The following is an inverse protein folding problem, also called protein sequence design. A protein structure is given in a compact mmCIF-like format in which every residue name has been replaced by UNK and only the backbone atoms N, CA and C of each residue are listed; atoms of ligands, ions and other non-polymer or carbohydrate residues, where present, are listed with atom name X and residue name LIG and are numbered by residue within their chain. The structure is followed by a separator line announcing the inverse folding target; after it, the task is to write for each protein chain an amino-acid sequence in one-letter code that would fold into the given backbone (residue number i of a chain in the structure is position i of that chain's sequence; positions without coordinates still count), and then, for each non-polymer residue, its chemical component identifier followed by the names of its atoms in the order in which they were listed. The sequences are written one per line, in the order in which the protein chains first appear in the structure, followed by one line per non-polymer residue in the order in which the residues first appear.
data_IF_429673609514
#
_entry.id   IF_429673609514
#
_cell.length_a   1.000
_cell.length_b   1.000
_cell.length_c   1.000
_cell.angle_alpha   90.00
_cell.angle_beta   90.00
_cell.angle_gamma   90.00
#
_symmetry.space_group_name_H-M   'P 1'
#
loop_
_entity.id
_entity.type
_entity.pdbx_description
1 polymer ?
#
# COMPACT_ATOMS: atom_id res chain seq x y z
N UNK A 1 -20.89 49.28 -12.79
CA UNK A 1 -20.02 48.31 -14.20
C UNK A 1 -19.39 47.47 -12.79
N UNK A 2 -20.30 45.91 -12.96
CA UNK A 2 -19.68 44.60 -11.72
C UNK A 2 -19.27 43.99 -12.87
N UNK A 3 -18.37 43.40 -12.95
CA UNK A 3 -17.44 42.00 -13.42
C UNK A 3 -16.92 41.52 -12.62
N UNK A 4 -16.99 40.59 -12.26
CA UNK A 4 -15.89 39.75 -11.19
C UNK A 4 -15.25 38.83 -12.15
N UNK A 5 -14.08 38.26 -11.51
CA UNK A 5 -13.31 37.51 -12.25
C UNK A 5 -13.20 36.55 -10.99
N UNK A 6 -13.84 35.73 -10.51
CA UNK A 6 -13.48 34.26 -9.36
C UNK A 6 -12.19 33.10 -10.47
N UNK A 7 -11.22 33.37 -10.47
CA UNK A 7 -10.54 32.67 -10.76
C UNK A 7 -10.55 30.79 -9.89
N UNK A 8 -11.31 29.53 -10.33
CA UNK A 8 -11.89 28.54 -9.40
C UNK A 8 -10.53 27.87 -9.30
N UNK A 9 -10.57 27.97 -7.66
CA UNK A 9 -9.97 26.66 -7.31
C UNK A 9 -10.55 25.23 -7.81
N UNK A 10 -9.76 24.50 -8.68
CA UNK A 10 -9.94 23.22 -8.81
C UNK A 10 -9.19 22.48 -7.60
N UNK A 11 -9.96 22.75 -6.63
CA UNK A 11 -10.05 21.16 -5.40
C UNK A 11 -10.59 20.02 -6.21
N UNK A 12 -9.97 19.34 -6.69
CA UNK A 12 -10.42 18.34 -7.25
C UNK A 12 -10.56 16.99 -6.33
N UNK A 13 -11.78 17.48 -6.44
CA UNK A 13 -12.50 16.33 -5.83
C UNK A 13 -12.12 14.52 -6.04
N UNK A 14 -11.01 14.48 -5.17
CA UNK A 14 -10.63 13.13 -4.82
C UNK A 14 -11.97 11.98 -4.37
N UNK A 15 -12.47 11.49 -5.48
CA UNK A 15 -13.52 10.60 -4.72
C UNK A 15 -13.13 9.54 -4.25
N UNK A 16 -13.19 9.05 -2.84
CA UNK A 16 -13.17 8.03 -1.82
C UNK A 16 -14.07 7.06 -2.42
N UNK A 17 -13.88 6.44 -3.40
CA UNK A 17 -14.64 4.86 -4.27
C UNK A 17 -14.16 4.00 -3.05
N UNK A 18 -14.55 4.10 -1.83
CA UNK A 18 -14.83 2.58 -1.10
C UNK A 18 -15.73 1.61 -1.64
N UNK A 19 -14.39 1.21 -3.28
CA UNK A 19 -14.60 -0.41 -3.17
C UNK A 19 -14.38 -1.14 -2.23
N UNK A 20 -14.88 -1.49 -1.19
CA UNK A 20 -14.58 -2.73 -0.05
C UNK A 20 -15.39 -3.94 -0.58
N UNK A 21 -14.80 -4.59 -1.12
CA UNK A 21 -15.47 -5.98 -1.86
C UNK A 21 -15.43 -7.30 -1.41
N UNK A 22 -16.38 -7.49 -0.33
CA UNK A 22 -16.53 -8.27 0.36
C UNK A 22 -16.67 -9.16 -0.68
N UNK A 23 -16.08 -10.61 -0.01
CA UNK A 23 -16.15 -11.93 -0.91
C UNK A 23 -17.75 -12.48 -0.35
N UNK A 24 -18.44 -12.38 -1.84
CA UNK A 24 -19.48 -12.62 -2.19
C UNK A 24 -19.33 -14.33 -2.08
N UNK A 25 -19.94 -14.95 -0.97
CA UNK A 25 -19.98 -16.45 -1.23
C UNK A 25 -21.29 -16.48 -1.29
N UNK A 26 -21.37 -17.17 -2.77
CA UNK A 26 -22.61 -17.34 -3.79
C UNK A 26 -23.29 -19.01 -2.75
N UNK A 27 -23.93 -18.86 -1.84
CA UNK A 27 -24.39 -20.04 -1.34
C UNK A 27 -26.22 -19.86 -1.99
N UNK A 28 -26.01 -20.74 -3.60
CA UNK A 28 -27.37 -21.20 -3.85
C UNK A 28 -28.07 -21.78 -3.35
N UNK A 29 -29.18 -21.34 -2.73
CA UNK A 29 -30.31 -21.72 -2.05
C UNK A 29 -30.96 -22.87 -2.70
N UNK A 30 -31.08 -23.98 -2.66
CA UNK A 30 -31.83 -25.03 -3.14
C UNK A 30 -33.58 -24.83 -3.40
N UNK A 31 -33.92 -24.12 -4.22
CA UNK A 31 -35.85 -23.71 -4.53
C UNK A 31 -36.23 -24.97 -4.25
N UNK A 32 -37.51 -24.46 -3.05
CA UNK A 32 -38.94 -25.45 -2.73
C UNK A 32 -39.48 -26.13 -3.99
N UNK A 33 -39.54 -27.03 -4.86
CA UNK A 33 -40.81 -27.35 -5.62
C UNK A 33 -40.71 -28.78 -4.74
N UNK A 34 -42.38 -28.38 -4.22
CA UNK A 34 -43.72 -29.78 -4.64
C UNK A 34 -42.69 -31.03 -4.36
N UNK A 35 -43.76 -31.79 -3.18
CA UNK A 35 -44.21 -32.94 -2.84
C UNK A 35 -44.52 -33.66 -4.13
N UNK A 36 -44.27 -35.11 -3.85
CA UNK A 36 -45.64 -36.02 -4.71
C UNK A 36 -45.16 -37.25 -3.84
N UNK A 37 -45.95 -37.95 -2.71
CA UNK A 37 -46.02 -38.80 -2.15
C UNK A 37 -45.93 -40.06 -2.55
N UNK A 38 -45.09 -40.67 -2.01
CA UNK A 38 -44.92 -42.49 -2.36
C UNK A 38 -44.24 -43.37 -0.73
N UNK A 39 -45.06 -44.18 -0.62
CA UNK A 39 -44.84 -44.99 0.20
C UNK A 39 -43.68 -45.90 0.50
N UNK A 40 -42.89 -46.31 1.30
CA UNK A 40 -42.24 -47.71 1.73
C UNK A 40 -41.59 -48.10 0.52
N UNK A 41 -39.93 -48.22 0.24
CA UNK A 41 -39.24 -49.72 1.11
C UNK A 41 -37.93 -50.12 1.11
N UNK A 42 -37.54 -50.62 1.96
CA UNK A 42 -36.16 -50.88 2.85
C UNK A 42 -34.83 -50.83 1.85
N UNK A 43 -34.09 -49.75 1.89
CA UNK A 43 -32.82 -50.33 1.94
C UNK A 43 -31.89 -48.77 2.81
N UNK A 44 -31.46 -49.61 3.56
CA UNK A 44 -30.25 -48.76 4.65
C UNK A 44 -29.13 -48.58 3.64
N UNK A 45 -29.08 -47.60 3.02
CA UNK A 45 -27.82 -47.22 2.31
C UNK A 45 -27.26 -46.31 3.37
N UNK A 46 -26.18 -47.44 4.69
CA UNK A 46 -25.19 -46.59 5.18
C UNK A 46 -24.50 -45.93 4.61
N UNK A 47 -24.15 -44.41 4.47
CA UNK A 47 -22.99 -43.46 4.34
C UNK A 47 -22.50 -43.90 5.57
N UNK A 48 -21.40 -44.90 4.81
CA UNK A 48 -20.18 -45.06 6.24
C UNK A 48 -19.31 -43.68 6.31
N UNK A 49 -20.21 -42.78 7.57
CA UNK A 49 -19.58 -41.76 8.21
C UNK A 49 -17.58 -42.35 8.16
N UNK A 50 -16.91 -41.82 7.75
CA UNK A 50 -15.41 -41.48 8.11
C UNK A 50 -14.92 -41.25 9.21
N UNK A 51 -14.92 -41.59 10.45
CA UNK A 51 -14.51 -41.42 11.56
C UNK A 51 -13.02 -41.34 11.42
N UNK A 52 -12.18 -41.04 10.67
CA UNK A 52 -10.63 -40.96 10.69
C UNK A 52 -10.70 -38.92 11.11
N UNK A 53 -9.97 -39.58 12.78
CA UNK A 53 -9.47 -37.83 12.89
C UNK A 53 -8.99 -37.23 11.45
N UNK A 54 -9.74 -35.51 11.63
CA UNK A 54 -9.66 -34.80 10.44
C UNK A 54 -8.19 -34.37 10.46
N UNK A 55 -7.37 -34.54 11.82
CA UNK A 55 -6.22 -34.38 11.96
C UNK A 55 -5.11 -35.46 12.15
N UNK A 56 -4.05 -35.97 11.59
CA UNK A 56 -3.64 -36.96 11.61
C UNK A 56 -2.65 -37.01 13.60
N UNK A 57 -3.32 -38.12 14.01
CA UNK A 57 -2.34 -38.24 15.31
C UNK A 57 -0.78 -38.36 15.32
N UNK A 58 -0.35 -37.09 14.27
CA UNK A 58 1.03 -37.02 14.77
C UNK A 58 1.48 -37.48 16.24
N UNK A 59 2.31 -38.03 16.89
CA UNK A 59 2.70 -38.17 18.22
C UNK A 59 2.97 -36.59 18.86
N UNK A 60 2.00 -36.43 19.60
CA UNK A 60 2.05 -34.88 20.30
C UNK A 60 3.45 -34.39 20.71
N UNK A 61 4.14 -35.45 20.69
CA UNK A 61 5.90 -35.11 21.20
C UNK A 61 6.88 -34.41 20.32
N UNK A 62 6.72 -34.68 19.12
CA UNK A 62 7.36 -34.50 18.07
C UNK A 62 7.42 -32.78 17.30
N UNK A 63 5.79 -32.57 17.37
CA UNK A 63 5.18 -31.35 17.29
C UNK A 63 5.42 -30.42 18.59
N UNK A 64 5.43 -30.82 19.84
CA UNK A 64 5.75 -30.25 20.94
C UNK A 64 7.63 -29.60 20.58
N UNK A 65 8.36 -30.49 20.60
CA UNK A 65 9.48 -30.31 20.29
C UNK A 65 9.97 -29.51 19.78
N UNK A 66 9.34 -29.43 18.15
CA UNK A 66 9.81 -28.57 17.18
C UNK A 66 9.17 -27.22 17.33
N UNK A 67 8.04 -26.91 18.37
CA UNK A 67 7.32 -25.59 18.45
C UNK A 67 8.19 -25.15 19.43
N UNK A 68 8.58 -26.07 20.56
CA UNK A 68 9.91 -25.56 21.82
C UNK A 68 10.73 -25.46 21.39
N UNK A 69 11.50 -25.57 20.42
CA UNK A 69 12.89 -25.28 19.68
C UNK A 69 12.52 -24.10 18.79
N UNK A 70 11.83 -23.92 18.23
CA UNK A 70 11.63 -22.47 17.25
C UNK A 70 11.43 -21.38 18.41
N UNK A 71 10.41 -21.69 20.11
CA UNK A 71 10.09 -20.68 20.32
C UNK A 71 11.82 -20.18 21.20
N UNK A 72 12.71 -21.06 21.40
CA UNK A 72 13.63 -20.35 22.15
C UNK A 72 14.65 -19.71 21.15
N UNK A 73 14.67 -19.91 19.47
CA UNK A 73 15.00 -19.12 18.45
C UNK A 73 14.62 -17.93 18.12
N UNK A 74 13.22 -17.38 18.93
CA UNK A 74 12.62 -16.45 18.54
C UNK A 74 13.35 -15.35 18.90
N UNK A 75 13.25 -14.29 17.48
CA UNK A 75 13.65 -13.60 17.16
C UNK A 75 13.07 -12.02 17.83
N UNK A 76 14.07 -11.29 18.42
CA UNK A 76 13.36 -9.87 19.56
C UNK A 76 12.67 -9.00 18.67
N UNK A 77 11.69 -8.50 19.58
CA UNK A 77 10.46 -7.84 18.48
C UNK A 77 11.35 -5.91 17.97
N UNK A 78 12.40 -6.03 18.31
CA UNK A 78 13.73 -4.82 18.20
C UNK A 78 13.82 -4.73 16.72
N UNK A 79 14.54 -6.34 16.86
CA UNK A 79 15.63 -6.90 15.47
C UNK A 79 13.87 -7.39 14.16
N UNK A 80 12.87 -7.41 14.67
CA UNK A 80 12.00 -7.54 13.59
C UNK A 80 11.91 -6.15 13.04
N UNK A 81 11.68 -5.60 13.87
CA UNK A 81 10.91 -3.91 13.47
C UNK A 81 12.70 -3.11 12.89
N UNK A 82 13.79 -3.10 12.96
CA UNK A 82 15.39 -2.99 12.16
C UNK A 82 15.02 -4.04 10.73
N UNK A 83 14.67 -5.16 10.70
CA UNK A 83 14.51 -5.76 9.46
C UNK A 83 13.30 -5.31 8.65
N UNK A 84 11.76 -4.44 9.32
CA UNK A 84 11.05 -3.62 8.56
C UNK A 84 10.05 -5.05 8.16
N UNK A 85 10.21 -5.84 9.20
CA UNK A 85 9.53 -7.13 9.05
C UNK A 85 8.15 -6.84 10.02
N UNK A 86 8.48 -6.35 11.28
CA UNK A 86 6.91 -5.32 11.92
C UNK A 86 6.99 -4.60 11.73
N UNK A 87 6.03 -3.41 11.90
CA UNK A 87 5.86 -1.96 12.15
C UNK A 87 6.37 -1.14 13.52
N UNK A 88 7.40 -0.34 13.58
CA UNK A 88 8.23 0.39 14.33
C UNK A 88 6.91 1.64 14.88
N UNK A 89 5.56 1.18 15.40
CA UNK A 89 4.67 1.43 15.81
C UNK A 89 3.93 1.01 17.16
N UNK A 90 3.94 1.87 18.19
CA UNK A 90 2.76 1.36 19.13
C UNK A 90 1.02 1.35 18.91
N UNK A 91 1.10 2.06 17.77
CA UNK A 91 -0.14 2.36 17.50
C UNK A 91 -1.12 0.62 17.52
N UNK A 92 -2.75 0.45 17.62
CA UNK A 92 -3.36 -0.17 17.62
C UNK A 92 -3.01 -1.16 15.87
N UNK A 93 -3.42 -2.21 15.99
CA UNK A 93 -3.37 -2.60 14.52
C UNK A 93 -4.06 -2.66 12.85
N UNK A 94 -5.16 -2.13 13.69
CA UNK A 94 -6.20 -1.26 13.09
C UNK A 94 -6.14 0.70 12.34
N UNK A 95 -5.00 0.89 13.64
CA UNK A 95 -4.81 2.23 12.84
C UNK A 95 -2.90 2.30 12.06
N UNK A 96 -2.26 1.37 12.24
CA UNK A 96 -1.08 1.58 11.60
C UNK A 96 -0.97 1.71 10.59
N UNK A 97 -2.04 1.58 9.30
CA UNK A 97 -2.04 1.23 7.72
C UNK A 97 -2.37 3.13 7.43
N UNK A 98 -3.11 3.73 8.73
CA UNK A 98 -3.48 5.40 8.21
C UNK A 98 -2.67 6.18 9.06
N UNK A 99 -1.78 5.47 10.00
CA UNK A 99 -0.18 6.27 10.53
C UNK A 99 0.42 6.13 9.38
N UNK A 100 1.14 5.30 8.65
CA UNK A 100 1.56 5.48 7.38
C UNK A 100 1.54 5.79 6.71
N UNK A 101 0.05 6.07 6.18
CA UNK A 101 -0.37 6.44 4.94
C UNK A 101 -0.25 8.11 5.52
N UNK A 102 -0.42 9.16 6.64
CA UNK A 102 -0.41 10.59 6.96
C UNK A 102 1.06 10.20 7.15
N UNK A 103 1.78 9.75 7.45
CA UNK A 103 3.75 9.51 7.85
C UNK A 103 4.23 10.08 5.80
N UNK A 104 3.31 9.08 4.61
CA UNK A 104 3.78 9.27 3.51
C UNK A 104 3.38 10.57 2.93
N UNK A 105 2.70 10.91 3.58
CA UNK A 105 1.73 12.06 3.04
C UNK A 105 2.43 13.46 2.93
N UNK A 106 2.83 13.70 4.63
CA UNK A 106 3.61 14.46 5.35
C UNK A 106 4.92 14.43 4.58
N UNK A 107 5.95 13.47 4.64
CA UNK A 107 7.53 13.15 3.95
C UNK A 107 7.10 13.39 2.14
N UNK A 108 6.00 13.46 1.51
CA UNK A 108 5.75 13.82 0.27
C UNK A 108 5.46 15.35 -0.17
N UNK A 109 5.09 16.32 0.80
CA UNK A 109 4.78 17.28 1.31
C UNK A 109 5.88 18.26 1.24
N UNK A 110 6.61 17.90 2.41
CA UNK A 110 7.83 17.88 2.58
C UNK A 110 9.21 18.33 1.61
N UNK A 111 9.06 17.13 1.32
CA UNK A 111 9.94 16.63 0.04
C UNK A 111 9.54 17.53 -1.39
N UNK A 112 8.34 18.31 -1.42
CA UNK A 112 8.08 18.96 -2.37
C UNK A 112 7.87 20.46 -2.37
N UNK A 113 8.21 21.05 -0.70
CA UNK A 113 8.75 22.14 -0.33
C UNK A 113 9.86 22.55 -0.44
N UNK A 114 11.05 21.41 -0.68
CA UNK A 114 11.97 21.34 -0.59
C UNK A 114 12.94 21.31 -1.62
N UNK A 115 11.80 20.64 -2.71
CA UNK A 115 12.25 20.69 -4.19
C UNK A 115 11.78 21.90 -4.93
N UNK A 116 10.51 22.73 -4.46
CA UNK A 116 10.21 24.08 -5.19
C UNK A 116 11.52 25.36 -4.54
N UNK A 117 12.22 24.81 -3.35
CA UNK A 117 13.34 25.86 -3.30
C UNK A 117 14.69 25.39 -3.79
N UNK A 118 15.02 24.12 -4.36
CA UNK A 118 16.03 23.57 -4.68
C UNK A 118 17.29 24.54 -5.42
N UNK A 119 18.59 24.67 -4.54
CA UNK A 119 19.14 25.83 -5.38
C UNK A 119 19.95 25.25 -6.63
N UNK A 120 20.03 26.30 -7.72
CA UNK A 120 20.84 26.13 -8.66
C UNK A 120 22.42 25.95 -8.54
N UNK A 121 22.57 24.80 -9.44
CA UNK A 121 24.24 24.15 -9.61
C UNK A 121 25.13 25.58 -9.76
N UNK A 122 24.86 26.89 -10.29
CA UNK A 122 25.76 27.81 -10.05
C UNK A 122 25.45 28.46 -8.78
N UNK A 123 24.37 28.42 -7.96
CA UNK A 123 24.28 29.18 -6.69
C UNK A 123 25.19 28.07 -6.01
N UNK A 124 25.47 26.89 -6.06
CA UNK A 124 25.65 25.55 -5.26
C UNK A 124 27.40 25.90 -5.47
N UNK A 125 27.85 26.65 -6.47
CA UNK A 125 29.24 26.42 -6.90
C UNK A 125 30.16 27.94 -6.25
N UNK A 126 29.22 29.19 -6.37
CA UNK A 126 29.47 30.33 -5.77
C UNK A 126 29.15 30.06 -4.30
N UNK A 127 28.78 29.41 -3.62
CA UNK A 127 28.42 28.67 -1.86
C UNK A 127 29.81 28.28 -1.96
N UNK A 128 30.27 27.65 -2.74
CA UNK A 128 31.58 26.92 -2.00
C UNK A 128 31.42 25.12 -1.93
N UNK A 129 30.12 24.80 -2.22
CA UNK A 129 29.49 23.61 -1.96
C UNK A 129 29.81 22.68 -2.93
N UNK A 130 29.95 23.31 -4.17
CA UNK A 130 30.10 22.39 -5.51
C UNK A 130 31.38 23.26 -6.29
N UNK A 131 31.88 21.85 -6.60
CA UNK A 131 33.36 22.58 -7.70
C UNK A 131 33.15 23.23 -9.01
N UNK A 132 32.29 22.36 -9.78
CA UNK A 132 31.94 22.47 -10.75
C UNK A 132 30.46 21.54 -11.38
N UNK A 133 29.67 22.20 -12.51
CA UNK A 133 28.38 21.84 -12.46
C UNK A 133 28.30 20.34 -13.02
N UNK A 134 27.75 19.24 -12.75
CA UNK A 134 28.11 18.02 -12.82
C UNK A 134 26.96 18.02 -14.22
N UNK A 135 26.42 19.19 -14.93
CA UNK A 135 25.55 18.63 -15.95
C UNK A 135 26.78 19.12 -17.43
N UNK A 136 26.00 18.00 -18.36
CA UNK A 136 27.08 17.92 -19.15
C UNK A 136 27.21 18.99 -20.06
N UNK A 137 28.25 19.47 -20.82
CA UNK A 137 28.48 21.16 -21.83
C UNK A 137 27.14 21.03 -22.50
N UNK A 138 26.90 19.57 -23.27
CA UNK A 138 25.48 20.22 -24.15
C UNK A 138 24.32 20.60 -23.58
N UNK A 139 24.34 19.49 -22.16
CA UNK A 139 22.97 20.37 -21.59
C UNK A 139 22.89 21.62 -21.21
N UNK A 140 23.94 21.90 -20.65
CA UNK A 140 24.24 23.85 -20.62
C UNK A 140 23.81 24.48 -21.71
N UNK A 141 24.41 23.92 -22.83
CA UNK A 141 24.31 24.65 -24.07
C UNK A 141 22.91 24.84 -24.31
N UNK A 142 22.35 23.36 -24.57
CA UNK A 142 19.87 23.64 -24.68
C UNK A 142 19.73 24.69 -23.90
N UNK A 143 20.12 24.37 -22.41
CA UNK A 143 19.74 25.31 -21.50
C UNK A 143 19.70 26.75 -22.03
N UNK A 144 20.84 27.37 -22.70
CA UNK A 144 21.31 28.35 -22.82
C UNK A 144 20.78 29.22 -24.14
N UNK A 145 20.37 27.83 -25.22
CA UNK A 145 19.75 28.28 -26.11
C UNK A 145 18.22 28.30 -25.97
N UNK A 146 17.38 27.72 -25.20
CA UNK A 146 16.42 27.74 -24.78
C UNK A 146 15.93 29.06 -23.91
N UNK A 147 16.92 29.95 -22.90
CA UNK A 147 16.76 31.20 -22.49
C UNK A 147 16.90 32.57 -23.21
N UNK A 148 17.78 31.80 -24.69
CA UNK A 148 17.61 33.10 -25.58
C UNK A 148 16.59 32.96 -25.99
N UNK A 149 15.52 32.20 -26.77
CA UNK A 149 14.16 31.97 -27.17
C UNK A 149 13.44 32.23 -26.08
N UNK A 150 12.98 32.14 -25.02
CA UNK A 150 12.12 32.64 -24.57
C UNK A 150 12.52 34.15 -23.83
N UNK A 151 13.55 34.62 -24.12
CA UNK A 151 13.70 36.15 -23.87
C UNK A 151 13.55 37.14 -24.91
N UNK A 152 13.17 36.04 -26.25
CA UNK A 152 13.16 37.05 -27.85
C UNK A 152 11.10 36.62 -27.77
N UNK A 153 10.48 35.75 -27.26
CA UNK A 153 9.32 35.24 -27.74
C UNK A 153 8.34 36.18 -26.92
N UNK A 154 8.62 36.92 -25.51
CA UNK A 154 7.92 37.50 -24.84
C UNK A 154 7.63 36.63 -23.74
N UNK A 155 7.83 36.02 -22.43
CA UNK A 155 7.22 35.15 -22.00
C UNK A 155 6.16 35.68 -21.43
N UNK A 156 5.23 35.37 -21.43
CA UNK A 156 3.93 35.39 -20.63
C UNK A 156 3.70 35.47 -19.17
#
# INVERSE_FOLDING_TARGET
MVHANNSQLDIANYNISTKTQAPSTKHQAPGTKSKPDNMTDKNKSQSSIDETPISPIRQSNERRNSLEQHLRQRPDRSELVEKNILPASTAAPSLQEKQKELEKHMRADSLNEKISHRPSPEKLIEEGVLHEDPRSPEERYEEAIEEEYAKREGGA
#
